data_IF_652870598649
#
_entry.id   IF_652870598649
#
_cell.length_a   1.000
_cell.length_b   1.000
_cell.length_c   1.000
_cell.angle_alpha   90.00
_cell.angle_beta   90.00
_cell.angle_gamma   90.00
#
_symmetry.space_group_name_H-M   'P 1'
#
loop_
_entity.id
_entity.type
_entity.pdbx_description
1 polymer ?
#
# COMPACT_ATOMS: atom_id res chain seq x y z
N UNK A 1 13.01 -6.91 -22.85
CA UNK A 1 12.55 -7.07 -21.26
C UNK A 1 11.86 -7.44 -20.77
N UNK A 2 11.27 -8.41 -20.00
CA UNK A 2 10.42 -8.27 -19.59
C UNK A 2 10.20 -8.26 -17.48
N UNK A 3 9.17 -7.34 -17.54
CA UNK A 3 9.38 -6.76 -15.89
C UNK A 3 8.90 -7.73 -14.97
N UNK A 4 9.40 -8.31 -14.47
CA UNK A 4 8.32 -9.63 -13.46
C UNK A 4 8.00 -8.80 -12.63
N UNK A 5 6.59 -9.42 -12.03
CA UNK A 5 5.79 -8.42 -10.62
C UNK A 5 6.35 -9.86 -9.77
N UNK A 6 6.55 -9.36 -8.76
CA UNK A 6 6.48 -10.63 -7.55
C UNK A 6 5.32 -11.14 -6.89
N UNK A 7 5.96 -12.23 -6.56
CA UNK A 7 4.16 -13.56 -6.72
C UNK A 7 3.47 -12.83 -5.29
N UNK A 8 3.69 -12.24 -4.47
CA UNK A 8 2.92 -11.50 -4.15
C UNK A 8 2.05 -9.85 -4.36
N UNK A 9 2.21 -10.03 -5.51
CA UNK A 9 1.10 -8.87 -5.94
C UNK A 9 0.32 -9.45 -6.93
N UNK A 10 -0.50 -9.60 -7.30
CA UNK A 10 -1.57 -9.38 -8.01
C UNK A 10 -2.06 -8.02 -8.43
N UNK A 11 -1.96 -7.70 -9.68
CA UNK A 11 -1.76 -6.31 -10.12
C UNK A 11 -3.48 -6.11 -11.07
N UNK A 12 -4.25 -5.51 -10.86
CA UNK A 12 -5.07 -5.02 -11.66
C UNK A 12 -5.15 -3.81 -11.44
N UNK A 13 -6.64 -3.38 -12.87
CA UNK A 13 -6.50 -2.26 -13.40
C UNK A 13 -6.17 -1.15 -12.19
N UNK A 14 -7.44 -1.15 -11.74
CA UNK A 14 -7.01 -0.01 -10.32
C UNK A 14 -6.41 0.24 -8.74
N UNK A 15 -6.10 -1.58 -8.44
CA UNK A 15 -5.49 -1.82 -7.37
C UNK A 15 -5.26 -2.80 -7.50
N UNK A 16 -3.78 -3.28 -6.63
CA UNK A 16 -3.15 -4.22 -6.21
C UNK A 16 -3.38 -4.88 -4.90
N UNK A 17 -3.41 -6.03 -4.98
CA UNK A 17 -3.45 -7.32 -4.08
C UNK A 17 -2.04 -7.76 -3.64
N UNK A 18 -1.72 -7.14 -2.43
CA UNK A 18 -0.59 -7.58 -1.38
C UNK A 18 -0.80 -8.67 -0.43
N UNK A 19 -0.26 -9.92 -0.75
CA UNK A 19 -0.11 -10.71 -0.27
C UNK A 19 1.10 -10.72 0.87
N UNK A 20 0.42 -10.69 2.45
CA UNK A 20 1.35 -11.11 2.95
C UNK A 20 2.09 -12.17 3.63
N UNK A 21 3.53 -11.69 4.04
CA UNK A 21 4.27 -13.18 4.64
C UNK A 21 3.71 -13.88 5.98
N UNK A 22 2.94 -13.32 6.64
CA UNK A 22 2.04 -13.88 7.44
C UNK A 22 1.10 -12.84 8.06
N UNK A 23 -0.57 -13.79 8.58
CA UNK A 23 -1.29 -13.14 8.44
C UNK A 23 -1.38 -11.95 9.90
N UNK A 24 -2.30 -10.45 9.19
CA UNK A 24 -2.21 -9.70 10.16
C UNK A 24 -3.28 -9.33 10.61
N UNK A 25 -3.74 -8.57 11.86
CA UNK A 25 -4.98 -7.81 12.06
C UNK A 25 -5.10 -6.28 11.51
N UNK A 26 -6.14 -6.58 10.95
CA UNK A 26 -6.56 -5.33 10.44
C UNK A 26 -8.32 -5.00 10.66
N UNK A 27 -8.48 -3.82 10.73
CA UNK A 27 -10.02 -3.59 11.30
C UNK A 27 -10.32 -4.71 12.10
N UNK A 28 -9.73 -4.85 13.08
CA UNK A 28 -9.93 -6.29 14.07
C UNK A 28 -10.20 -8.01 13.18
N UNK A 29 -9.78 -8.01 12.29
CA UNK A 29 -10.03 -9.19 11.87
C UNK A 29 -8.51 -9.56 10.89
N UNK A 30 -8.17 -10.47 11.37
CA UNK A 30 -7.08 -11.82 10.77
C UNK A 30 -7.22 -11.45 9.26
N UNK A 31 -6.23 -11.07 8.50
CA UNK A 31 -6.32 -11.06 6.86
C UNK A 31 -4.61 -11.68 6.54
N UNK A 32 -4.63 -12.06 5.56
CA UNK A 32 -3.91 -12.71 4.77
C UNK A 32 -3.12 -11.67 3.45
N UNK A 33 -3.51 -10.93 3.25
CA UNK A 33 -3.57 -9.58 1.97
C UNK A 33 -3.86 -8.39 2.14
N UNK A 34 -3.84 -7.74 1.39
CA UNK A 34 -4.37 -6.31 1.79
C UNK A 34 -4.50 -5.58 0.46
N UNK A 35 -5.36 -4.88 0.13
CA UNK A 35 -5.70 -4.14 -1.32
C UNK A 35 -5.30 -2.65 -1.14
N UNK A 36 -4.54 -2.52 -2.30
CA UNK A 36 -4.45 -1.08 -2.18
C UNK A 36 -5.18 -0.62 -3.40
N UNK A 37 -5.98 0.44 -3.30
CA UNK A 37 -6.62 0.92 -4.40
C UNK A 37 -5.93 2.13 -5.37
N UNK A 38 -5.70 2.30 -6.09
CA UNK A 38 -5.06 3.39 -7.02
C UNK A 38 -4.84 4.83 -6.44
N UNK A 39 -4.22 5.03 -6.21
CA UNK A 39 -4.13 6.75 -5.19
C UNK A 39 -4.39 7.68 -6.91
N UNK A 40 -5.22 8.64 -5.78
CA UNK A 40 -5.28 10.15 -6.57
C UNK A 40 -4.65 11.50 -6.10
N UNK A 41 -4.65 11.81 -7.34
CA UNK A 41 -4.19 13.73 -6.52
C UNK A 41 -4.69 13.78 -4.99
N UNK A 42 -5.90 13.80 -5.03
CA UNK A 42 -6.92 14.08 -4.34
C UNK A 42 -5.79 13.37 -2.47
N UNK A 43 -5.96 11.95 -2.85
CA UNK A 43 -5.51 10.85 -1.98
C UNK A 43 -4.40 11.49 -1.57
N UNK A 44 -2.98 12.15 -2.79
CA UNK A 44 -2.04 12.86 -1.94
C UNK A 44 -2.03 13.38 -1.20
N UNK A 45 -2.75 14.89 -1.82
CA UNK A 45 -2.86 16.17 -0.59
C UNK A 45 -3.50 15.68 0.48
N UNK A 46 -4.27 15.10 0.62
CA UNK A 46 -4.86 14.86 1.86
C UNK A 46 -3.92 14.40 3.04
N UNK A 47 -3.02 13.16 2.14
CA UNK A 47 -2.30 12.87 3.24
C UNK A 47 -0.87 13.85 3.21
N UNK A 48 -0.34 14.76 2.51
CA UNK A 48 0.47 15.32 2.60
C UNK A 48 0.10 16.58 3.71
N UNK A 49 -1.06 16.89 3.81
CA UNK A 49 -2.09 17.90 4.85
C UNK A 49 -1.78 17.38 6.21
N UNK A 50 -1.93 15.81 6.47
CA UNK A 50 -1.94 15.75 7.39
C UNK A 50 -1.13 16.04 8.90
N UNK A 51 0.20 15.69 7.90
CA UNK A 51 1.45 14.99 7.87
C UNK A 51 2.79 16.11 8.34
N UNK A 52 2.66 17.67 7.59
CA UNK A 52 2.94 18.87 7.88
C UNK A 52 4.54 18.68 7.48
N UNK A 53 4.78 17.67 6.35
CA UNK A 53 6.12 17.59 5.73
C UNK A 53 6.87 16.43 5.77
N UNK A 54 6.31 15.79 6.61
CA UNK A 54 6.69 14.41 7.50
C UNK A 54 6.98 13.24 5.97
N UNK A 55 7.58 13.07 5.33
CA UNK A 55 7.29 11.89 4.45
C UNK A 55 7.00 10.23 4.91
N UNK A 56 7.22 9.86 6.12
CA UNK A 56 6.92 8.69 6.13
C UNK A 56 5.71 8.79 6.75
N UNK A 57 5.53 9.77 7.54
CA UNK A 57 4.12 10.02 7.94
C UNK A 57 2.92 9.85 6.89
N UNK A 58 3.45 10.54 5.93
CA UNK A 58 2.92 11.01 4.41
C UNK A 58 2.29 9.23 3.84
N UNK A 59 2.97 9.02 4.02
CA UNK A 59 3.50 7.31 3.36
C UNK A 59 2.61 6.55 4.12
N UNK A 60 3.05 6.71 5.49
CA UNK A 60 1.68 5.84 6.28
C UNK A 60 0.49 6.06 5.71
N UNK A 61 -0.31 7.34 6.36
CA UNK A 61 -1.40 7.98 6.12
C UNK A 61 -2.00 7.81 4.82
N UNK A 62 -1.38 7.69 3.52
CA UNK A 62 -2.22 7.32 2.10
C UNK A 62 -2.04 5.79 2.27
N UNK A 63 -1.16 4.86 2.45
CA UNK A 63 -1.36 3.56 2.34
C UNK A 63 -2.39 3.13 3.55
N UNK A 64 -2.61 3.50 5.01
CA UNK A 64 -3.99 3.19 5.54
C UNK A 64 -4.85 3.87 4.37
N UNK A 65 -4.94 4.91 4.16
CA UNK A 65 -6.33 5.40 2.99
C UNK A 65 -6.52 4.61 1.65
N UNK A 66 -5.59 4.08 1.07
CA UNK A 66 -5.47 3.24 0.14
C UNK A 66 -6.27 1.76 0.65
N UNK A 67 -5.52 1.07 1.56
CA UNK A 67 -6.11 0.23 2.10
C UNK A 67 -7.25 -0.02 2.92
N UNK A 68 -7.44 1.32 2.98
CA UNK A 68 -8.84 1.07 4.12
C UNK A 68 -8.61 0.27 5.50
N UNK A 69 -7.74 0.55 6.17
CA UNK A 69 -7.16 -0.15 7.01
C UNK A 69 -6.96 1.45 8.26
N UNK A 70 -6.37 1.01 9.30
CA UNK A 70 -6.24 2.31 10.95
C UNK A 70 -4.28 2.18 9.99
N UNK A 71 -4.14 3.27 11.08
CA UNK A 71 -2.59 3.69 10.96
C UNK A 71 -2.19 2.42 11.87
N UNK A 72 -2.47 2.38 12.79
CA UNK A 72 -1.89 1.07 13.83
C UNK A 72 -2.01 -0.35 13.08
N UNK A 73 -2.90 -0.30 12.33
CA UNK A 73 -2.45 -1.62 11.86
C UNK A 73 -1.59 -1.82 10.86
N UNK A 74 -1.03 -0.70 10.55
CA UNK A 74 -0.16 -0.78 9.51
C UNK A 74 1.09 -1.11 10.30
N UNK A 75 1.24 -0.31 11.36
CA UNK A 75 2.35 -0.32 12.31
C UNK A 75 2.50 -1.26 12.60
N UNK A 76 1.44 -2.22 13.04
CA UNK A 76 1.93 -3.67 13.06
C UNK A 76 2.22 -4.66 11.81
N UNK A 77 2.84 -4.89 10.99
CA UNK A 77 3.04 -5.39 9.94
C UNK A 77 4.48 -5.01 9.88
N UNK A 78 5.53 -6.29 9.77
CA UNK A 78 6.31 -6.66 9.87
C UNK A 78 7.27 -6.03 8.89
N UNK A 79 8.06 -5.06 8.93
CA UNK A 79 9.12 -4.52 7.64
C UNK A 79 9.18 -5.52 6.69
N UNK A 80 9.11 -6.34 6.20
CA UNK A 80 8.94 -7.40 5.08
C UNK A 80 7.64 -6.88 4.81
N UNK A 81 6.57 -7.23 5.53
CA UNK A 81 5.13 -6.91 4.77
C UNK A 81 4.98 -5.73 4.62
N UNK A 82 5.71 -4.37 4.90
CA UNK A 82 5.53 -3.04 5.05
C UNK A 82 5.91 -3.22 3.48
N UNK A 83 7.15 -3.43 3.34
CA UNK A 83 7.87 -3.54 1.90
C UNK A 83 7.15 -4.11 0.86
N UNK A 84 6.34 -4.63 0.75
CA UNK A 84 5.86 -5.51 -0.08
C UNK A 84 4.82 -4.43 -0.83
N UNK A 85 3.73 -3.51 0.86
CA UNK A 85 3.16 -2.64 0.32
C UNK A 85 3.63 -1.72 -0.76
N UNK A 86 4.79 -1.31 -0.01
CA UNK A 86 5.53 -0.33 -0.71
C UNK A 86 5.84 -0.55 -2.52
N UNK A 87 6.31 -2.37 -2.72
CA UNK A 87 5.91 -2.45 -4.08
C UNK A 87 5.05 -2.76 -4.51
N UNK A 88 3.67 -2.75 -4.14
CA UNK A 88 2.63 -2.65 -5.06
C UNK A 88 2.25 -1.13 -4.99
N UNK A 89 2.56 -0.44 -4.32
CA UNK A 89 2.35 1.22 -4.78
C UNK A 89 2.81 1.43 -5.35
N UNK A 90 3.98 0.94 -5.78
CA UNK A 90 5.37 1.50 -7.02
C UNK A 90 4.77 1.37 -7.80
N UNK A 91 4.18 -0.21 -8.24
CA UNK A 91 3.24 -0.45 -9.51
C UNK A 91 2.09 0.46 -9.86
N UNK A 92 1.69 0.62 -8.96
CA UNK A 92 0.11 1.31 -8.97
C UNK A 92 0.42 2.41 -9.94
N UNK A 93 1.38 3.11 -9.45
CA UNK A 93 1.52 4.58 -10.03
C UNK A 93 2.44 5.04 -10.60
N UNK A 94 3.01 3.72 -11.20
CA UNK A 94 4.07 3.51 -12.63
C UNK A 94 3.56 3.49 -13.68
N UNK A 95 3.81 4.47 -14.67
CA UNK A 95 3.56 4.59 -16.06
C UNK A 95 4.52 3.60 -16.96
N UNK A 96 3.84 2.56 -17.50
CA UNK A 96 4.61 1.41 -18.09
C UNK A 96 4.56 1.55 -19.34
N UNK A 97 3.51 2.65 -20.40
CA UNK A 97 3.45 3.41 -21.63
C UNK A 97 4.65 3.07 -22.01
N UNK A 98 5.69 2.37 -23.01
CA UNK A 98 6.47 2.52 -23.63
C UNK A 98 6.54 2.11 -25.24
#
# INVERSE_FOLDING_TARGET
MSKKIPTYLQLETDRVIVTLSKPAECNGVQVDRLNLRAPTVRDIRAAQQLTNGDDEQRELNLFASLAEVGLKDLEGLTLKDYSRLQAGYFRLVQDDEL
#
